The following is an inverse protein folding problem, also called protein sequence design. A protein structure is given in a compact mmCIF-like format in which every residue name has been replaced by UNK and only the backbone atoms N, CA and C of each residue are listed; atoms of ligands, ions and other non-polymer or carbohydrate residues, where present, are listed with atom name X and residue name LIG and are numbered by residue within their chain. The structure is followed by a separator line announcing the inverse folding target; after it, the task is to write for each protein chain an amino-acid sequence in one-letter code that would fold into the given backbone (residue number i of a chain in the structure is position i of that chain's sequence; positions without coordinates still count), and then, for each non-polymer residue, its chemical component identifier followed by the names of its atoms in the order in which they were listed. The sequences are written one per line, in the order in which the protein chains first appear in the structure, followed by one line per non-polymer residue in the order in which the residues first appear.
data_IF_553777702770
#
_entry.id   IF_553777702770
#
_cell.length_a   1.000
_cell.length_b   1.000
_cell.length_c   1.000
_cell.angle_alpha   90.00
_cell.angle_beta   90.00
_cell.angle_gamma   90.00
#
_symmetry.space_group_name_H-M   'P 1'
#
loop_
_entity.id
_entity.type
_entity.pdbx_description
1 polymer ?
#
# COMPACT_ATOMS: atom_id res chain seq x y z
N UNK A 1 42.84 -68.60 -21.67
CA UNK A 1 43.22 -67.40 -21.64
C UNK A 1 42.46 -66.67 -21.37
N UNK A 2 42.09 -66.34 -19.45
CA UNK A 2 40.83 -66.04 -19.77
C UNK A 2 40.46 -64.57 -19.38
N UNK A 3 39.85 -63.80 -20.21
CA UNK A 3 39.48 -62.36 -19.63
C UNK A 3 38.22 -62.43 -18.62
N UNK A 4 38.83 -61.65 -17.25
CA UNK A 4 37.76 -61.54 -16.79
C UNK A 4 36.96 -59.99 -16.79
N UNK A 5 36.00 -59.68 -17.19
CA UNK A 5 35.19 -58.62 -17.54
C UNK A 5 34.75 -58.12 -15.91
N UNK A 6 35.43 -57.08 -15.08
CA UNK A 6 35.35 -56.22 -14.33
C UNK A 6 33.68 -55.06 -14.48
N UNK A 7 32.94 -55.34 -14.51
CA UNK A 7 31.07 -54.75 -13.99
C UNK A 7 31.50 -53.94 -12.93
N UNK A 8 32.12 -52.74 -13.22
CA UNK A 8 31.41 -51.15 -12.18
C UNK A 8 30.15 -50.90 -12.64
N UNK A 9 29.67 -51.29 -10.61
CA UNK A 9 28.55 -50.48 -10.59
C UNK A 9 28.79 -49.11 -9.98
N UNK A 10 28.07 -48.12 -11.07
CA UNK A 10 27.83 -46.92 -10.51
C UNK A 10 26.37 -46.92 -9.98
N UNK A 11 26.80 -46.54 -8.64
CA UNK A 11 25.41 -46.45 -7.76
C UNK A 11 25.38 -45.01 -7.55
N UNK A 12 24.25 -44.57 -8.13
CA UNK A 12 23.86 -43.08 -8.70
C UNK A 12 22.85 -42.56 -6.85
N UNK A 13 23.52 -42.18 -6.05
CA UNK A 13 22.29 -41.46 -4.89
C UNK A 13 21.60 -40.59 -5.03
N UNK A 14 20.61 -40.80 -5.55
CA UNK A 14 19.47 -39.94 -5.18
C UNK A 14 19.59 -39.18 -4.28
N UNK A 15 20.00 -38.00 -4.25
CA UNK A 15 19.90 -37.02 -3.20
C UNK A 15 18.14 -36.68 -3.15
N UNK A 16 17.31 -37.52 -2.59
CA UNK A 16 15.91 -36.44 -2.18
C UNK A 16 16.25 -35.29 -1.33
N UNK A 17 16.07 -34.11 -1.63
CA UNK A 17 15.75 -33.22 -1.08
C UNK A 17 14.39 -32.95 -0.67
N UNK A 18 14.06 -33.81 0.37
CA UNK A 18 12.65 -33.69 1.03
C UNK A 18 12.25 -32.15 1.46
N UNK A 19 11.48 -31.88 0.78
CA UNK A 19 10.94 -30.60 1.19
C UNK A 19 10.03 -31.15 2.79
N UNK A 20 11.26 -30.05 3.55
CA UNK A 20 10.63 -29.85 5.16
C UNK A 20 9.79 -29.32 4.94
N UNK A 21 8.03 -30.11 5.58
CA UNK A 21 6.74 -29.57 5.21
C UNK A 21 7.48 -28.52 6.66
N UNK A 22 6.97 -27.28 6.15
CA UNK A 22 7.20 -26.03 7.46
C UNK A 22 6.51 -25.94 8.84
N UNK A 23 7.02 -26.13 9.70
CA UNK A 23 6.64 -26.32 10.92
C UNK A 23 5.38 -25.12 11.39
N UNK A 24 4.46 -25.18 11.08
CA UNK A 24 3.56 -24.64 11.18
C UNK A 24 2.80 -24.20 12.67
N UNK A 25 2.88 -25.11 13.64
CA UNK A 25 2.48 -25.19 15.13
C UNK A 25 2.42 -23.92 15.39
N UNK A 26 3.59 -22.85 15.22
CA UNK A 26 3.06 -21.66 16.42
C UNK A 26 2.35 -20.68 15.18
N UNK A 27 1.61 -20.92 13.86
CA UNK A 27 1.00 -19.87 13.47
C UNK A 27 -0.58 -19.60 13.70
N UNK A 28 -0.73 -18.76 13.61
CA UNK A 28 -1.95 -18.04 14.37
C UNK A 28 -3.78 -18.47 13.60
N UNK A 29 -4.29 -19.24 14.18
CA UNK A 29 -5.31 -19.55 13.10
C UNK A 29 -5.68 -18.31 12.43
N UNK A 30 -5.95 -17.30 12.48
CA UNK A 30 -6.73 -16.14 12.38
C UNK A 30 -5.44 -15.11 12.14
N UNK A 31 -5.86 -14.47 10.89
CA UNK A 31 -5.07 -13.19 10.79
C UNK A 31 -6.05 -11.99 10.30
N UNK A 32 -5.82 -10.69 11.05
CA UNK A 32 -6.59 -9.74 10.39
C UNK A 32 -5.35 -8.65 10.09
N UNK A 33 -6.17 -7.49 8.66
CA UNK A 33 -5.11 -7.34 7.76
C UNK A 33 -5.69 -5.72 7.97
N UNK A 34 -5.32 -4.99 8.82
CA UNK A 34 -5.55 -3.37 8.96
C UNK A 34 -5.96 -3.14 7.22
N UNK A 35 -7.17 -2.73 6.81
CA UNK A 35 -6.91 -2.08 5.41
C UNK A 35 -7.19 -0.63 5.37
N UNK A 36 -8.84 -0.47 4.71
CA UNK A 36 -8.87 1.52 4.88
C UNK A 36 -10.31 1.27 4.39
N UNK A 37 -11.05 2.49 4.03
CA UNK A 37 -12.47 2.87 3.49
C UNK A 37 -12.69 1.51 2.37
N UNK A 38 -14.26 1.32 2.19
CA UNK A 38 -14.69 0.92 0.74
C UNK A 38 -14.24 1.73 0.05
N UNK A 39 -13.91 1.29 -1.85
CA UNK A 39 -13.72 2.46 -2.10
C UNK A 39 -12.34 2.66 -2.84
N UNK A 40 -11.77 2.59 -1.90
CA UNK A 40 -10.08 2.71 -1.83
C UNK A 40 -9.50 1.53 -2.17
N UNK A 41 -7.85 1.47 -2.80
CA UNK A 41 -7.33 0.47 -3.20
C UNK A 41 -7.11 -0.74 -1.94
N UNK A 42 -6.95 0.23 -0.42
CA UNK A 42 -6.26 -0.63 0.72
C UNK A 42 -7.09 -1.94 0.55
N UNK A 43 -8.16 -1.48 0.40
CA UNK A 43 -9.26 -2.50 0.37
C UNK A 43 -9.71 -3.59 -0.46
N UNK A 44 -9.27 -3.18 -1.83
CA UNK A 44 -9.31 -4.07 -2.51
C UNK A 44 -8.09 -4.88 -2.53
N UNK A 45 -7.03 -4.65 -1.97
CA UNK A 45 -5.90 -5.44 -2.37
C UNK A 45 -5.67 -6.01 -0.98
N UNK A 46 -5.95 -5.65 -0.11
CA UNK A 46 -5.87 -6.37 1.54
C UNK A 46 -6.68 -7.13 1.41
N UNK A 47 -8.38 -7.52 1.18
CA UNK A 47 -9.40 -8.60 0.98
C UNK A 47 -8.80 -9.42 0.11
N UNK A 48 -8.17 -8.75 -1.16
CA UNK A 48 -7.76 -10.15 -2.17
C UNK A 48 -6.54 -10.84 -1.77
N UNK A 49 -5.76 -9.85 -0.83
CA UNK A 49 -4.58 -10.67 -0.71
C UNK A 49 -4.90 -11.65 0.49
N UNK A 50 -5.56 -11.20 1.42
CA UNK A 50 -5.79 -12.27 2.50
C UNK A 50 -6.43 -13.06 2.16
N UNK A 51 -7.37 -13.42 1.04
CA UNK A 51 -8.44 -14.37 0.31
C UNK A 51 -6.84 -15.38 -0.32
N UNK A 52 -6.00 -14.45 -0.80
CA UNK A 52 -4.86 -15.04 -1.59
C UNK A 52 -3.93 -16.22 -0.28
N UNK A 53 -3.88 -15.35 0.65
CA UNK A 53 -3.34 -16.07 1.92
C UNK A 53 -3.99 -17.43 2.66
N UNK A 54 -5.34 -16.70 2.61
CA UNK A 54 -6.27 -18.19 3.17
C UNK A 54 -6.18 -19.44 2.27
N UNK A 55 -6.06 -19.19 0.71
CA UNK A 55 -6.09 -20.13 -0.07
C UNK A 55 -4.45 -21.34 0.10
N UNK A 56 -3.37 -20.44 0.47
CA UNK A 56 -2.25 -20.84 -0.34
C UNK A 56 -1.46 -21.27 1.12
N UNK A 57 -1.70 -20.67 2.53
CA UNK A 57 -1.12 -20.74 3.53
C UNK A 57 -1.98 -21.74 4.72
N UNK A 58 -3.26 -21.77 3.67
CA UNK A 58 -4.52 -22.56 4.88
C UNK A 58 -4.87 -21.81 6.33
N UNK A 59 -4.19 -20.32 6.31
CA UNK A 59 -4.63 -19.40 7.59
C UNK A 59 -5.85 -19.18 7.17
N UNK A 60 -6.59 -18.85 8.48
CA UNK A 60 -8.14 -17.93 8.20
C UNK A 60 -7.55 -15.91 8.04
N UNK A 61 -7.40 -15.73 7.32
CA UNK A 61 -7.02 -13.88 6.62
C UNK A 61 -8.21 -13.65 6.48
N UNK A 62 -8.05 -12.39 7.19
CA UNK A 62 -9.45 -11.18 6.79
C UNK A 62 -8.98 -10.21 6.53
N UNK A 63 -9.33 -9.11 5.79
CA UNK A 63 -9.60 -7.69 5.92
C UNK A 63 -9.92 -6.68 6.71
N UNK A 64 -9.58 -6.17 7.28
CA UNK A 64 -10.84 -5.40 7.97
C UNK A 64 -10.75 -3.80 7.53
N UNK A 65 -11.93 -3.44 7.61
CA UNK A 65 -11.96 -1.52 7.30
C UNK A 65 -11.66 -1.24 8.51
N UNK A 66 -10.78 -0.25 8.19
CA UNK A 66 -9.91 1.00 9.41
C UNK A 66 -10.04 2.51 8.55
N UNK A 67 -9.76 3.23 9.37
CA UNK A 67 -9.30 4.63 9.16
C UNK A 67 -8.23 4.91 8.18
N UNK A 68 -7.31 4.05 7.78
CA UNK A 68 -6.19 3.90 7.01
C UNK A 68 -4.95 4.23 7.37
N UNK A 69 -4.06 4.37 6.95
CA UNK A 69 -2.76 3.61 7.46
C UNK A 69 -2.13 4.43 9.24
N UNK A 70 -2.62 5.31 9.40
CA UNK A 70 -2.16 6.18 10.37
C UNK A 70 -2.98 5.12 11.43
N UNK A 71 -4.35 4.41 11.36
CA UNK A 71 -4.72 3.99 12.43
C UNK A 71 -4.37 2.23 12.29
N UNK A 72 -3.98 2.22 10.89
CA UNK A 72 -3.62 0.41 10.88
C UNK A 72 -1.90 0.43 11.89
N UNK A 73 -1.23 1.79 11.55
CA UNK A 73 0.54 2.00 12.62
C UNK A 73 -0.40 1.11 13.61
N UNK A 74 -0.94 2.23 14.15
CA UNK A 74 -1.11 2.09 15.61
C UNK A 74 -2.06 0.61 16.02
N UNK A 75 -2.63 0.06 15.13
CA UNK A 75 -3.73 -1.51 15.31
C UNK A 75 -2.51 -2.55 15.30
N UNK A 76 -1.16 -2.20 14.52
CA UNK A 76 -0.08 -3.71 14.43
C UNK A 76 0.92 -3.06 16.17
N UNK A 77 0.97 -2.32 15.97
CA UNK A 77 2.29 -1.31 17.50
C UNK A 77 1.53 -2.43 18.52
N UNK A 78 0.28 -1.96 18.56
CA UNK A 78 -0.70 -2.79 20.35
C UNK A 78 -0.98 -3.67 19.60
N UNK A 79 -0.85 -5.06 18.76
CA UNK A 79 -1.40 -5.99 18.50
C UNK A 79 -2.59 -6.63 18.48
N UNK A 80 -3.55 -5.55 18.05
CA UNK A 80 -5.00 -5.72 17.85
C UNK A 80 -4.92 -6.22 16.29
N UNK A 81 -4.17 -5.80 15.22
CA UNK A 81 -3.75 -6.80 14.20
C UNK A 81 -2.29 -6.89 14.17
N UNK A 82 -2.08 -8.33 13.77
CA UNK A 82 -1.12 -8.58 13.31
C UNK A 82 -0.50 -8.46 11.72
N UNK A 83 -0.66 -7.61 10.92
CA UNK A 83 -0.56 -6.91 9.77
C UNK A 83 -1.87 -5.92 9.62
N UNK A 84 -0.95 -4.73 8.89
CA UNK A 84 -1.37 -4.19 8.25
C UNK A 84 -1.04 -3.20 6.74
N UNK A 85 -2.03 -2.74 6.43
CA UNK A 85 -1.25 -1.68 5.06
C UNK A 85 -0.80 -0.43 5.48
N UNK A 86 0.01 0.11 4.94
CA UNK A 86 0.60 1.53 5.55
C UNK A 86 1.32 2.09 4.54
N UNK A 87 1.23 3.15 4.58
CA UNK A 87 1.98 4.74 3.58
C UNK A 87 3.17 5.24 4.30
N UNK A 88 4.42 4.98 3.65
CA UNK A 88 5.24 5.20 4.48
C UNK A 88 5.56 6.37 5.46
N UNK A 89 4.73 7.41 4.70
CA UNK A 89 4.56 8.82 5.38
C UNK A 89 4.01 8.63 6.72
N UNK A 90 2.79 8.16 6.77
CA UNK A 90 1.97 7.55 8.11
C UNK A 90 3.03 7.07 9.03
N UNK A 91 3.62 5.85 8.50
CA UNK A 91 4.49 4.40 9.45
C UNK A 91 5.94 5.78 9.99
N UNK A 92 6.52 6.77 9.24
CA UNK A 92 7.39 6.95 9.68
C UNK A 92 6.89 8.25 10.98
N UNK A 93 5.97 9.14 10.55
CA UNK A 93 5.47 9.58 12.16
C UNK A 93 5.06 8.93 12.68
N UNK A 94 4.47 7.64 12.92
CA UNK A 94 4.45 7.02 14.12
C UNK A 94 5.66 6.34 14.61
N UNK A 95 6.82 5.88 13.90
CA UNK A 95 7.70 5.44 14.30
C UNK A 95 8.88 6.56 14.97
N UNK A 96 8.52 7.71 14.68
CA UNK A 96 9.27 9.62 15.39
C UNK A 96 8.26 9.37 16.46
N UNK A 97 6.87 8.91 16.70
CA UNK A 97 6.27 9.31 17.61
C UNK A 97 5.13 10.46 17.52
N UNK A 98 5.21 10.68 16.44
CA UNK A 98 4.20 11.93 15.81
C UNK A 98 3.19 11.42 15.06
N UNK A 99 2.31 10.41 15.33
CA UNK A 99 1.36 9.70 14.75
C UNK A 99 0.39 10.71 15.38
N UNK A 100 -0.62 11.37 14.93
CA UNK A 100 -1.92 12.25 15.30
C UNK A 100 -2.81 11.14 16.37
N UNK A 101 -3.20 9.86 16.03
CA UNK A 101 -3.56 9.09 16.75
C UNK A 101 -3.15 8.66 18.23
N UNK A 102 -2.17 9.04 18.30
CA UNK A 102 -1.33 8.14 19.48
C UNK A 102 0.20 9.42 19.68
N UNK A 103 -0.32 11.06 19.75
CA UNK A 103 1.07 11.39 20.24
C UNK A 103 1.76 10.98 21.63
N UNK A 104 3.56 10.98 20.70
CA UNK A 104 4.37 10.39 22.13
C UNK A 104 4.71 8.97 21.91
N UNK A 105 3.98 8.31 21.44
CA UNK A 105 4.32 6.94 21.28
C UNK A 105 4.87 6.55 20.13
N UNK A 106 6.42 6.16 20.15
CA UNK A 106 6.90 5.43 19.41
C UNK A 106 6.33 4.01 19.15
N UNK A 107 6.15 3.77 17.58
CA UNK A 107 5.56 2.71 17.72
C UNK A 107 7.20 1.68 17.27
N UNK A 108 7.51 1.01 18.07
CA UNK A 108 8.64 -0.24 17.86
C UNK A 108 8.66 -1.66 17.49
N UNK A 109 7.35 -1.71 18.15
CA UNK A 109 6.74 -3.07 17.14
C UNK A 109 6.22 -3.43 15.81
N UNK A 110 6.45 -2.59 15.00
CA UNK A 110 6.05 -2.44 13.61
C UNK A 110 7.28 -2.73 12.87
N UNK A 111 6.90 -4.03 12.04
CA UNK A 111 7.97 -4.33 10.82
C UNK A 111 7.65 -4.67 9.97
N UNK A 112 8.08 -4.32 8.53
CA UNK A 112 8.13 -4.05 7.13
C UNK A 112 7.93 -5.62 6.68
N UNK A 113 7.35 -6.17 5.96
CA UNK A 113 7.10 -6.75 5.18
C UNK A 113 7.64 -7.37 3.94
N UNK A 114 6.82 -6.54 3.21
CA UNK A 114 7.51 -6.25 1.77
C UNK A 114 7.00 -5.14 0.95
N UNK A 115 7.45 -4.81 -0.03
CA UNK A 115 6.73 -2.89 -0.60
C UNK A 115 5.67 -3.32 -1.56
N UNK A 116 4.76 -2.40 -1.77
CA UNK A 116 3.56 -2.96 -2.03
C UNK A 116 3.17 -2.11 -3.81
N UNK A 117 2.95 -0.53 -3.71
CA UNK A 117 2.89 0.18 -4.86
C UNK A 117 2.94 1.79 -4.27
N UNK A 118 2.67 2.45 -5.00
CA UNK A 118 3.35 3.95 -4.82
C UNK A 118 1.53 4.53 -4.76
N UNK A 119 1.22 5.48 -3.73
CA UNK A 119 -0.07 6.06 -3.88
C UNK A 119 -0.05 7.92 -4.22
N UNK A 120 -0.41 7.53 -5.23
CA UNK A 120 -0.49 9.13 -5.97
C UNK A 120 -1.63 9.37 -5.68
N UNK A 121 -1.41 11.17 -5.40
CA UNK A 121 -2.18 11.86 -5.14
C UNK A 121 -3.08 12.83 -6.13
N UNK A 122 -4.34 12.71 -6.29
CA UNK A 122 -5.40 12.83 -7.28
C UNK A 122 -6.45 13.39 -6.55
N UNK A 123 -7.46 14.26 -7.73
CA UNK A 123 -8.56 14.92 -7.50
C UNK A 123 -9.60 14.80 -8.33
N UNK A 124 -10.67 14.77 -8.08
CA UNK A 124 -12.18 14.28 -8.96
C UNK A 124 -12.99 15.18 -8.93
N UNK A 125 -13.70 16.05 -9.83
CA UNK A 125 -14.79 16.70 -9.73
C UNK A 125 -15.53 16.21 -10.68
N UNK A 126 -16.57 16.68 -10.63
CA UNK A 126 -17.75 17.02 -11.88
C UNK A 126 -17.46 18.04 -12.98
N UNK A 127 -17.42 17.65 -14.29
CA UNK A 127 -17.05 18.61 -15.34
C UNK A 127 -17.69 19.95 -15.47
N UNK A 128 -18.81 20.13 -14.59
CA UNK A 128 -20.02 21.02 -14.49
C UNK A 128 -19.06 22.25 -13.88
N UNK A 129 -18.36 22.05 -12.81
CA UNK A 129 -17.75 22.87 -11.92
C UNK A 129 -16.80 23.60 -12.28
N UNK A 130 -15.82 23.55 -13.31
CA UNK A 130 -15.05 24.25 -14.11
C UNK A 130 -14.03 23.93 -13.42
N UNK A 131 -14.02 23.35 -12.07
CA UNK A 131 -12.49 23.23 -11.32
C UNK A 131 -11.64 22.12 -12.40
N UNK A 132 -10.68 22.82 -12.74
CA UNK A 132 -9.29 21.83 -13.34
C UNK A 132 -7.56 21.91 -12.48
N UNK A 133 -7.80 22.33 -11.47
CA UNK A 133 -6.21 22.42 -10.57
C UNK A 133 -6.72 22.44 -9.42
N UNK A 134 -5.42 22.08 -8.32
CA UNK A 134 -5.63 22.12 -7.26
C UNK A 134 -6.12 23.95 -6.62
N UNK A 135 -5.51 24.96 -7.05
CA UNK A 135 -5.45 26.05 -6.92
C UNK A 135 -7.39 26.93 -7.44
N UNK A 136 -7.96 26.30 -8.09
CA UNK A 136 -9.41 26.34 -8.27
C UNK A 136 -10.16 25.89 -7.37
N UNK A 137 -9.59 25.17 -5.99
CA UNK A 137 -10.47 24.61 -4.99
C UNK A 137 -10.28 25.93 -3.84
N UNK A 138 -9.80 26.79 -4.11
CA UNK A 138 -10.28 27.45 -3.12
C UNK A 138 -11.08 28.28 -2.63
N UNK A 139 -11.69 28.59 -1.25
CA UNK A 139 -13.16 28.60 -0.90
C UNK A 139 -14.07 27.52 -1.65
N UNK A 140 -14.09 25.97 -2.18
CA UNK A 140 -14.95 24.72 -2.15
C UNK A 140 -14.70 23.88 -1.35
N UNK A 141 -15.98 23.18 -0.97
CA UNK A 141 -16.57 22.14 -0.33
C UNK A 141 -15.41 20.97 -1.12
N UNK A 142 -14.57 20.38 0.20
CA UNK A 142 -13.45 19.31 -0.76
C UNK A 142 -13.38 17.83 0.65
N UNK A 143 -13.68 17.10 0.14
CA UNK A 143 -13.42 15.51 1.15
C UNK A 143 -12.06 15.39 0.63
N UNK A 144 -11.09 14.91 1.36
CA UNK A 144 -10.16 14.37 1.55
C UNK A 144 -10.04 12.96 1.61
N UNK A 145 -10.62 12.63 1.95
CA UNK A 145 -11.14 10.97 2.07
C UNK A 145 -11.20 10.83 4.35
N UNK A 146 -10.94 9.49 4.59
CA UNK A 146 -11.22 9.38 5.98
C UNK A 146 -9.73 10.17 6.46
N UNK A 147 -10.07 10.55 8.15
CA UNK A 147 -9.23 11.73 8.71
C UNK A 147 -7.55 10.91 8.54
N UNK A 148 -7.68 9.44 9.50
CA UNK A 148 -6.50 8.49 9.32
C UNK A 148 -6.09 8.27 8.31
N UNK A 149 -6.10 8.70 6.66
CA UNK A 149 -5.68 8.23 5.50
C UNK A 149 -5.03 8.86 5.32
N UNK A 150 -3.96 8.34 4.20
CA UNK A 150 -2.81 9.12 3.62
C UNK A 150 -3.25 10.63 3.15
N UNK A 151 -4.42 10.55 2.59
CA UNK A 151 -4.96 12.01 2.24
C UNK A 151 -5.73 12.91 2.99
N UNK A 152 -6.35 12.45 3.89
CA UNK A 152 -6.87 12.96 5.20
C UNK A 152 -5.39 13.75 5.80
N UNK A 153 -4.14 13.15 5.89
CA UNK A 153 -3.19 13.70 6.68
C UNK A 153 -2.63 14.42 5.36
N UNK A 154 -2.26 14.40 4.23
CA UNK A 154 -1.69 15.13 2.95
C UNK A 154 -2.37 16.51 2.75
N UNK A 155 -3.79 16.27 1.84
CA UNK A 155 -4.32 17.13 1.44
C UNK A 155 -4.64 18.28 1.83
N UNK A 156 -4.91 18.55 3.15
CA UNK A 156 -5.08 19.81 4.06
C UNK A 156 -3.97 20.40 3.88
N UNK A 157 -2.47 20.11 3.99
CA UNK A 157 -1.06 20.66 4.27
C UNK A 157 -0.80 20.76 2.66
N UNK A 158 -1.00 20.10 1.48
CA UNK A 158 -0.98 20.34 0.11
C UNK A 158 -1.64 21.51 -0.57
N UNK A 159 -3.12 21.62 0.10
CA UNK A 159 -3.65 23.21 -0.09
C UNK A 159 -3.07 23.93 0.60
N UNK A 160 -2.52 24.09 1.75
CA UNK A 160 -1.74 25.24 2.59
C UNK A 160 -0.50 25.59 2.05
N UNK A 161 0.02 24.53 1.44
CA UNK A 161 1.06 24.77 0.63
C UNK A 161 1.40 25.45 -0.74
N UNK A 162 -0.22 25.38 -1.66
CA UNK A 162 -0.10 25.96 -2.87
C UNK A 162 -1.06 26.99 -2.34
N UNK A 163 -1.37 27.42 -1.45
CA UNK A 163 -2.13 28.96 -0.61
C UNK A 163 -3.80 28.51 -1.23
N UNK A 164 -4.14 27.40 -1.30
CA UNK A 164 -6.00 27.43 -1.42
C UNK A 164 -6.14 27.56 -0.09
N UNK A 165 -7.17 27.73 -0.13
CA UNK A 165 -8.24 27.78 1.18
C UNK A 165 -9.65 27.00 1.34
N UNK A 166 -9.69 25.76 1.20
CA UNK A 166 -10.72 25.05 0.94
C UNK A 166 -11.28 24.56 2.43
N UNK A 167 -12.92 24.61 2.36
CA UNK A 167 -14.23 23.61 3.42
C UNK A 167 -13.66 22.08 3.67
N UNK A 168 -12.46 21.66 4.09
CA UNK A 168 -12.81 19.99 3.98
C UNK A 168 -13.43 19.75 5.06
N UNK A 169 -13.86 18.48 4.67
CA UNK A 169 -14.02 17.36 5.35
C UNK A 169 -13.94 15.88 4.92
N UNK A 170 -13.90 15.16 5.70
CA UNK A 170 -13.44 13.49 6.06
C UNK A 170 -14.46 12.72 5.41
N UNK A 171 -14.34 11.59 4.74
CA UNK A 171 -15.16 10.47 4.86
C UNK A 171 -14.66 9.37 3.55
N UNK A 172 -15.07 7.86 4.32
CA UNK A 172 -14.77 6.98 3.30
C UNK A 172 -14.60 7.40 2.07
N UNK A 173 -13.95 6.77 1.06
CA UNK A 173 -13.84 7.11 -0.11
C UNK A 173 -15.34 7.21 -0.96
N UNK A 174 -16.05 5.67 -0.60
CA UNK A 174 -17.09 5.34 -1.20
C UNK A 174 -18.68 6.95 -1.12
N UNK A 175 -18.33 6.87 0.39
CA UNK A 175 -19.20 7.72 0.79
C UNK A 175 -18.86 9.10 0.15
N UNK A 176 -17.76 9.79 0.30
CA UNK A 176 -17.34 10.98 -0.62
C UNK A 176 -17.59 11.17 -1.96
N UNK A 177 -17.27 9.93 -2.73
CA UNK A 177 -17.88 10.08 -4.11
C UNK A 177 -19.28 9.59 -4.28
N UNK A 178 -20.28 9.43 -3.16
CA UNK A 178 -21.52 9.94 -3.02
C UNK A 178 -22.04 11.00 -2.88
N UNK A 179 -21.20 11.97 -2.46
CA UNK A 179 -21.19 13.21 -1.61
C UNK A 179 -21.09 14.39 -3.12
N UNK A 180 -19.71 13.72 -3.94
CA UNK A 180 -19.59 14.43 -5.05
C UNK A 180 -20.97 14.23 -6.13
N UNK A 181 -21.51 13.20 -5.93
CA UNK A 181 -22.65 12.96 -7.03
C UNK A 181 -23.65 13.61 -6.84
N UNK A 182 -23.97 13.43 -5.49
CA UNK A 182 -25.04 14.70 -4.94
C UNK A 182 -24.62 15.89 -5.09
N UNK A 183 -23.78 17.02 -5.33
CA UNK A 183 -23.14 18.25 -5.34
C UNK A 183 -23.14 18.30 -3.74
N UNK A 184 -22.83 17.53 -2.50
CA UNK A 184 -22.77 17.81 -1.09
C UNK A 184 -21.49 18.53 -0.90
N UNK A 185 -20.61 17.99 -2.05
CA UNK A 185 -19.09 18.68 -2.01
C UNK A 185 -18.33 18.76 -3.33
N UNK A 186 -17.78 20.01 -3.43
CA UNK A 186 -17.39 20.23 -4.97
C UNK A 186 -16.49 19.55 -5.36
N UNK A 187 -15.29 18.84 -5.08
CA UNK A 187 -14.51 18.25 -5.04
C UNK A 187 -13.84 17.04 -4.12
N UNK A 188 -13.40 15.92 -4.96
CA UNK A 188 -13.08 14.78 -4.15
C UNK A 188 -11.75 14.26 -4.07
N UNK A 189 -10.76 14.93 -3.32
CA UNK A 189 -9.17 14.65 -3.29
C UNK A 189 -8.84 13.87 -2.46
N UNK A 190 -7.99 12.69 -3.05
CA UNK A 190 -7.74 11.49 -2.45
C UNK A 190 -6.48 11.05 -2.87
N UNK A 191 -5.84 9.79 -1.95
CA UNK A 191 -4.44 9.36 -2.47
C UNK A 191 -4.50 7.75 -2.02
N UNK A 192 -4.30 7.33 -3.09
CA UNK A 192 -4.42 5.66 -3.37
C UNK A 192 -3.79 5.29 -4.42
N UNK A 193 -3.55 3.80 -4.63
CA UNK A 193 -3.06 2.98 -5.51
C UNK A 193 -4.06 3.37 -7.09
N UNK A 194 -3.40 3.64 -8.03
CA UNK A 194 -4.31 3.58 -9.68
C UNK A 194 -4.46 2.28 -10.10
N UNK A 195 -5.52 2.19 -11.23
CA UNK A 195 -7.26 3.28 -10.81
C UNK A 195 -7.78 2.80 -9.14
N UNK A 196 -8.18 3.98 -8.76
CA UNK A 196 -9.03 4.17 -7.74
C UNK A 196 -10.66 4.03 -8.19
N UNK A 197 -11.00 2.64 -7.19
CA UNK A 197 -12.22 2.12 -7.17
C UNK A 197 -13.37 3.11 -7.81
N UNK A 198 -13.49 4.08 -6.67
CA UNK A 198 -14.47 4.69 -6.29
C UNK A 198 -14.41 5.98 -7.62
N UNK A 199 -13.42 6.54 -8.22
CA UNK A 199 -12.99 7.37 -9.46
C UNK A 199 -13.48 6.41 -10.55
N UNK A 200 -13.57 5.26 -10.66
CA UNK A 200 -13.50 4.44 -11.72
C UNK A 200 -14.65 4.85 -12.19
N UNK A 201 -15.97 4.49 -10.63
CA UNK A 201 -17.05 4.01 -10.63
C UNK A 201 -17.60 5.10 -10.79
N UNK A 202 -16.95 6.73 -10.27
CA UNK A 202 -17.63 7.63 -10.54
C UNK A 202 -17.31 8.04 -12.14
N UNK A 203 -16.62 8.14 -13.16
CA UNK A 203 -16.28 8.06 -14.44
C UNK A 203 -17.04 7.02 -15.11
N UNK A 204 -17.67 6.00 -14.49
CA UNK A 204 -18.42 5.56 -15.36
C UNK A 204 -19.83 5.93 -15.46
N UNK A 205 -20.53 6.57 -14.48
CA UNK A 205 -21.82 7.03 -13.76
C UNK A 205 -22.13 8.80 -14.63
N UNK A 206 -20.60 9.39 -14.31
CA UNK A 206 -21.06 11.01 -14.39
C UNK A 206 -19.87 11.61 -15.71
N UNK A 207 -20.18 12.53 -15.84
CA UNK A 207 -18.96 13.01 -16.69
C UNK A 207 -18.22 14.03 -15.77
N UNK A 208 -16.93 13.30 -15.19
CA UNK A 208 -16.22 13.47 -14.42
C UNK A 208 -14.53 14.66 -15.12
N UNK A 209 -14.09 15.41 -14.28
CA UNK A 209 -12.19 15.90 -14.57
C UNK A 209 -11.37 15.18 -13.57
N UNK A 210 -10.31 14.49 -13.95
CA UNK A 210 -9.88 13.85 -13.06
C UNK A 210 -8.18 14.79 -13.03
N UNK A 211 -7.64 14.77 -12.06
CA UNK A 211 -6.46 15.58 -12.34
C UNK A 211 -5.67 15.39 -11.18
N UNK A 212 -4.11 15.57 -11.09
CA UNK A 212 -3.07 15.99 -9.98
C UNK A 212 -2.71 17.09 -9.85
N UNK A 213 -1.08 17.47 -9.16
CA UNK A 213 -0.33 18.13 -9.57
C UNK A 213 -0.37 19.02 -11.16
N UNK A 214 -0.73 20.16 -10.80
CA UNK A 214 0.37 20.91 -12.17
C UNK A 214 1.71 21.38 -12.07
N UNK A 215 2.61 21.77 -12.84
CA UNK A 215 4.21 21.59 -12.49
C UNK A 215 4.16 22.68 -11.53
N UNK A 216 3.79 23.93 -11.26
CA UNK A 216 3.82 25.09 -9.87
C UNK A 216 3.60 25.00 -8.36
N UNK A 217 2.18 23.67 -8.35
CA UNK A 217 1.99 22.93 -7.35
C UNK A 217 2.64 22.02 -7.39
N UNK A 218 2.89 21.03 -7.95
CA UNK A 218 4.23 19.91 -7.43
C UNK A 218 5.44 20.28 -6.92
N UNK A 219 6.04 21.46 -7.47
CA UNK A 219 6.83 22.31 -7.16
C UNK A 219 7.09 21.98 -5.82
N UNK A 220 6.25 23.66 -5.31
CA UNK A 220 5.78 23.92 -3.72
C UNK A 220 5.31 22.49 -3.10
N UNK A 221 4.63 21.13 -3.32
CA UNK A 221 4.51 20.50 -2.55
C UNK A 221 5.77 19.44 -2.09
N UNK A 222 6.81 19.40 -3.10
CA UNK A 222 8.10 18.80 -3.20
C UNK A 222 9.30 19.58 -2.36
N UNK A 223 9.14 20.88 -2.39
CA UNK A 223 9.75 22.04 -1.27
C UNK A 223 9.26 21.84 -0.18
N UNK A 224 7.63 21.38 0.43
CA UNK A 224 7.29 21.66 1.64
C UNK A 224 7.56 19.84 1.98
N UNK A 225 7.54 18.85 1.31
CA UNK A 225 7.73 17.58 1.96
C UNK A 225 8.40 16.62 0.64
N UNK A 226 9.93 16.77 0.97
CA UNK A 226 10.83 16.02 0.37
C UNK A 226 10.93 14.73 0.59
N UNK A 227 10.08 14.11 1.21
CA UNK A 227 9.75 13.03 0.80
C UNK A 227 8.74 12.02 -0.09
N UNK A 228 8.34 12.83 -0.36
CA UNK A 228 7.17 12.55 -1.48
C UNK A 228 8.54 12.48 -3.18
N UNK A 229 7.79 11.84 -4.03
CA UNK A 229 8.82 11.83 -5.48
C UNK A 229 7.10 12.08 -6.26
N UNK A 230 8.20 13.03 -7.31
CA UNK A 230 7.17 13.09 -8.45
C UNK A 230 6.57 11.74 -9.05
N UNK A 231 5.71 11.57 -9.35
CA UNK A 231 4.76 10.49 -10.26
C UNK A 231 4.06 11.47 -11.42
N UNK A 232 3.54 10.63 -12.09
CA UNK A 232 2.28 10.66 -13.13
C UNK A 232 1.74 9.42 -13.30
N UNK A 233 0.22 9.66 -13.17
CA UNK A 233 -0.87 8.99 -13.44
C UNK A 233 -1.07 8.77 -15.04
N UNK A 234 -0.85 7.82 -15.68
CA UNK A 234 -0.48 7.61 -17.10
C UNK A 234 -2.03 7.98 -17.62
N UNK A 235 -2.22 8.37 -18.91
CA UNK A 235 -2.91 8.33 -19.62
C UNK A 235 -4.12 7.22 -20.20
N UNK A 236 -5.27 6.77 -19.97
CA UNK A 236 -6.04 5.63 -19.79
C UNK A 236 -6.03 4.58 -18.81
N UNK A 237 -5.76 5.45 -17.96
CA UNK A 237 -5.82 4.60 -16.20
C UNK A 237 -7.09 4.30 -15.73
N UNK A 238 -7.70 5.52 -16.57
CA UNK A 238 -9.41 5.73 -16.34
C UNK A 238 -10.29 5.88 -17.85
N UNK A 239 -11.20 5.27 -17.66
CA UNK A 239 -12.07 5.64 -18.99
C UNK A 239 -12.37 6.66 -19.10
N UNK A 240 -11.70 7.11 -20.52
CA UNK A 240 -12.59 8.36 -21.15
C UNK A 240 -11.42 9.75 -20.53
N UNK A 241 -10.23 9.20 -19.72
CA UNK A 241 -9.17 9.94 -19.69
C UNK A 241 -7.94 9.93 -20.02
N UNK A 242 -7.81 10.49 -21.31
CA UNK A 242 -6.64 9.69 -22.11
C UNK A 242 -5.78 11.21 -22.52
N UNK A 243 -5.19 11.15 -21.37
CA UNK A 243 -3.69 12.53 -20.80
C UNK A 243 -3.32 12.18 -19.11
N UNK A 244 -2.45 12.66 -19.54
CA UNK A 244 -1.25 12.31 -18.15
C UNK A 244 -1.60 13.63 -17.09
N UNK A 245 -1.44 12.56 -15.65
CA UNK A 245 -2.18 13.48 -14.82
C UNK A 245 -0.60 13.80 -13.96
N UNK A 246 0.31 14.74 -13.73
CA UNK A 246 1.41 14.88 -13.06
C UNK A 246 1.02 14.94 -11.69
N UNK A 247 1.55 14.44 -10.82
CA UNK A 247 1.27 14.48 -9.19
C UNK A 247 2.58 14.22 -8.51
N UNK A 248 2.65 13.97 -7.16
CA UNK A 248 3.58 13.51 -6.84
C UNK A 248 2.92 12.27 -5.99
N UNK A 249 4.24 11.00 -5.21
CA UNK A 249 3.68 10.09 -4.72
C UNK A 249 4.35 9.77 -3.31
N UNK A 250 4.02 8.44 -2.48
CA UNK A 250 4.46 8.40 -1.34
C UNK A 250 4.28 6.47 -1.50
N UNK A 251 5.51 5.86 -1.42
CA UNK A 251 5.52 4.61 -1.11
C UNK A 251 4.64 3.40 -0.18
N UNK A 252 3.92 2.34 -0.20
CA UNK A 252 3.31 1.73 0.64
C UNK A 252 3.82 0.34 0.79
N UNK A 253 3.85 -0.33 1.86
CA UNK A 253 4.33 -1.63 2.59
C UNK A 253 3.18 -2.55 3.23
N UNK A 254 3.18 -3.48 3.28
CA UNK A 254 2.67 -4.49 4.02
C UNK A 254 3.74 -4.16 5.54
N UNK A 255 2.82 -4.15 6.59
CA UNK A 255 3.63 -4.68 7.71
C UNK A 255 2.71 -5.70 8.87
N UNK A 256 3.70 -6.12 9.88
CA UNK A 256 3.50 -7.05 10.91
C UNK A 256 3.87 -6.76 12.29
N UNK A 257 3.34 -6.87 13.21
CA UNK A 257 3.91 -6.93 14.32
C UNK A 257 5.14 -7.81 14.40
N UNK A 258 5.95 -7.47 15.25
CA UNK A 258 7.27 -8.27 15.20
C UNK A 258 7.55 -9.43 16.32
N UNK A 259 6.03 -10.07 16.83
CA UNK A 259 6.11 -11.05 17.46
C UNK A 259 5.40 -11.52 16.19
N UNK A 260 4.88 -11.94 14.89
CA UNK A 260 4.49 -12.48 13.71
C UNK A 260 5.59 -14.23 13.76
N UNK A 261 5.04 -14.96 13.91
CA UNK A 261 6.23 -16.21 13.76
C UNK A 261 7.36 -15.66 12.62
N UNK A 262 8.33 -16.01 12.78
CA UNK A 262 9.20 -16.19 11.74
C UNK A 262 8.98 -16.37 10.48
N UNK A 263 8.43 -17.97 10.49
CA UNK A 263 8.25 -19.11 9.50
C UNK A 263 7.04 -18.39 8.52
N UNK A 264 5.73 -17.36 9.07
CA UNK A 264 4.66 -16.81 8.45
C UNK A 264 5.00 -15.55 7.96
N UNK A 265 6.05 -14.96 8.30
CA UNK A 265 6.38 -13.81 7.82
C UNK A 265 7.22 -13.87 7.23
N UNK A 266 7.94 -15.45 6.99
CA UNK A 266 9.12 -15.35 5.31
C UNK A 266 7.73 -15.97 4.59
N UNK A 267 6.58 -16.61 4.99
CA UNK A 267 5.43 -17.33 3.23
C UNK A 267 4.78 -16.16 3.32
N UNK A 268 4.37 -15.32 4.11
CA UNK A 268 3.75 -13.92 3.30
C UNK A 268 4.63 -13.31 2.36
N UNK A 269 5.76 -13.01 2.84
CA UNK A 269 6.40 -12.27 1.98
C UNK A 269 7.02 -12.51 0.45
N UNK A 270 7.06 -14.24 0.67
CA UNK A 270 7.24 -14.90 -0.56
C UNK A 270 6.31 -15.37 -1.37
N UNK A 271 4.86 -15.49 -0.36
CA UNK A 271 3.82 -15.43 -1.60
C UNK A 271 3.25 -14.16 -2.20
N UNK A 272 3.54 -12.87 -1.76
CA UNK A 272 3.58 -11.51 -2.35
C UNK A 272 4.47 -11.27 -3.49
N UNK A 273 5.89 -11.69 -3.46
CA UNK A 273 7.18 -11.36 -3.96
C UNK A 273 6.82 -12.61 -5.62
N UNK A 274 6.85 -13.90 -4.81
CA UNK A 274 7.38 -14.58 -6.32
C UNK A 274 5.53 -15.20 -7.04
N UNK A 275 4.88 -14.28 -6.92
CA UNK A 275 3.52 -15.16 -7.79
C UNK A 275 2.88 -13.37 -8.19
N UNK A 276 3.64 -12.53 -8.94
CA UNK A 276 2.76 -11.37 -8.95
C UNK A 276 2.13 -11.21 -10.17
N UNK A 277 1.64 -12.49 -10.84
CA UNK A 277 0.64 -12.54 -11.79
C UNK A 277 -0.64 -12.74 -11.28
N UNK A 278 -0.52 -13.37 -9.70
CA UNK A 278 -1.67 -13.68 -8.81
C UNK A 278 -1.91 -12.37 -8.36
N UNK A 279 -0.90 -11.52 -8.02
CA UNK A 279 -1.48 -10.11 -7.28
C UNK A 279 -1.84 -9.12 -8.53
N UNK A 280 -1.58 -9.77 -9.43
CA UNK A 280 -2.29 -8.48 -10.44
C UNK A 280 -3.77 -8.70 -10.75
N UNK A 281 -4.03 -9.91 -10.57
CA UNK A 281 -5.45 -10.15 -10.43
C UNK A 281 -6.40 -9.64 -9.09
N UNK A 282 -5.40 -9.70 -8.13
CA UNK A 282 -6.06 -8.91 -7.14
C UNK A 282 -6.44 -7.42 -7.51
N UNK A 283 -5.09 -6.61 -8.17
CA UNK A 283 -5.36 -5.17 -8.23
C UNK A 283 -4.04 -4.60 -9.42
N UNK A 284 -4.52 -3.91 -10.05
CA UNK A 284 -3.67 -3.33 -11.26
C UNK A 284 -2.04 -2.73 -10.73
N UNK A 285 -2.29 -2.35 -9.93
CA UNK A 285 -1.53 -1.01 -9.11
C UNK A 285 -0.29 -2.52 -8.21
N UNK A 286 -0.61 -3.63 -7.95
CA UNK A 286 0.67 -4.62 -8.04
C UNK A 286 1.67 -5.17 -8.52
N UNK A 287 1.59 -4.06 -10.16
CA UNK A 287 2.65 -4.33 -10.68
C UNK A 287 3.93 -3.58 -10.51
N UNK A 288 3.74 -3.00 -9.43
CA UNK A 288 4.85 -2.19 -8.30
C UNK A 288 5.40 -2.85 -7.20
N UNK A 289 4.41 -4.36 -7.06
CA UNK A 289 4.65 -5.59 -5.72
C UNK A 289 5.67 -6.02 -6.33
N UNK A 290 6.82 -5.88 -5.89
CA UNK A 290 7.99 -6.40 -7.08
C UNK A 290 9.61 -6.47 -5.70
N UNK A 291 10.54 -7.25 -5.89
CA UNK A 291 11.23 -7.60 -4.79
C UNK A 291 12.06 -6.61 -4.83
N UNK A 292 13.03 -6.14 -6.04
CA UNK A 292 13.55 -4.80 -6.49
C UNK A 292 12.98 -3.41 -5.30
N UNK A 293 11.27 -3.32 -5.33
CA UNK A 293 11.15 -2.24 -4.39
C UNK A 293 11.21 -2.52 -3.19
N UNK A 294 12.33 -2.92 -2.42
CA UNK A 294 12.69 -3.36 -1.01
C UNK A 294 13.34 -2.48 -0.20
N UNK A 295 14.21 -1.45 -1.05
CA UNK A 295 14.50 -0.26 -0.69
C UNK A 295 14.02 1.18 -0.91
N UNK A 296 12.80 1.07 -1.09
CA UNK A 296 11.91 1.98 -0.72
C UNK A 296 11.47 2.35 1.17
N UNK A 297 11.86 1.56 1.52
CA UNK A 297 12.03 1.36 3.03
C UNK A 297 13.19 1.66 3.24
N UNK A 298 13.10 3.14 3.59
CA UNK A 298 14.38 3.84 4.82
C UNK A 298 14.68 3.66 6.03
N UNK A 299 13.66 3.27 7.00
CA UNK A 299 13.93 3.76 8.30
C UNK A 299 13.29 2.08 9.09
N UNK A 300 12.39 1.74 8.80
CA UNK A 300 11.25 0.53 9.17
C UNK A 300 12.29 -0.76 9.34
N UNK A 301 12.59 -1.77 10.47
CA UNK A 301 13.11 -2.47 10.58
C UNK A 301 12.24 -3.32 9.74
N UNK A 302 12.70 -4.27 8.94
CA UNK A 302 12.00 -5.78 8.27
C UNK A 302 11.83 -6.70 9.53
N UNK A 303 11.13 -7.39 9.37
CA UNK A 303 10.91 -8.78 10.07
C UNK A 303 11.89 -9.87 9.80
N UNK A 304 11.98 -10.71 10.82
CA UNK A 304 13.32 -11.48 10.33
C UNK A 304 12.68 -12.46 9.96
N UNK A 305 11.60 -12.64 9.06
CA UNK A 305 11.18 -13.72 8.14
C UNK A 305 11.04 -13.17 6.96
N UNK A 306 10.99 -12.03 6.86
CA UNK A 306 11.11 -11.11 4.98
C UNK A 306 12.48 -11.24 5.33
N UNK A 307 13.40 -10.90 5.97
CA UNK A 307 14.79 -10.73 6.32
C UNK A 307 15.56 -11.86 5.41
N UNK A 308 15.20 -12.68 6.10
CA UNK A 308 15.33 -14.26 5.29
C UNK A 308 15.01 -14.55 4.03
N UNK A 309 13.63 -14.21 3.39
CA UNK A 309 13.31 -14.15 2.17
C UNK A 309 14.37 -13.41 1.46
N UNK A 310 14.67 -11.93 1.44
CA UNK A 310 15.42 -11.09 0.73
C UNK A 310 16.81 -11.51 0.52
N UNK A 311 17.80 -12.40 2.00
CA UNK A 311 18.57 -13.07 1.81
C UNK A 311 18.48 -13.85 0.53
N UNK A 312 18.07 -14.90 0.79
CA UNK A 312 17.65 -16.15 0.20
C UNK A 312 17.58 -15.30 -1.34
N UNK A 313 17.01 -14.61 -1.79
CA UNK A 313 17.32 -13.78 -3.22
C UNK A 313 18.26 -12.96 -3.31
N UNK A 314 18.81 -13.04 -2.58
CA UNK A 314 20.40 -12.64 -3.13
C UNK A 314 20.72 -11.03 -2.59
N UNK A 315 19.66 -10.75 -1.79
CA UNK A 315 19.56 -9.08 -1.26
C UNK A 315 19.72 -9.29 -0.30
N UNK A 316 21.42 -8.55 -0.17
CA UNK A 316 21.41 -8.19 1.11
C UNK A 316 20.99 -6.66 2.09
N UNK A 317 19.77 -7.22 3.37
CA UNK A 317 19.39 -6.15 3.66
C UNK A 317 20.17 -5.37 4.83
N UNK A 318 20.25 -4.02 4.86
CA UNK A 318 21.44 -3.42 5.68
C UNK A 318 21.16 -3.59 6.86
N UNK A 319 22.14 -4.12 8.21
CA UNK A 319 21.75 -4.10 9.55
C UNK A 319 20.73 -2.91 10.08
N UNK A 320 20.62 -1.79 9.16
CA UNK A 320 19.88 -0.85 10.43
C UNK A 320 18.54 -0.74 9.97
N UNK A 321 18.15 -2.01 9.29
CA UNK A 321 16.65 -2.33 8.94
C UNK A 321 16.61 -3.74 9.06
N UNK A 322 17.40 -4.61 9.99
CA UNK A 322 17.34 -5.53 10.49
C UNK A 322 16.63 -5.81 12.22
#
# INVERSE_FOLDING_TARGET
MFIKSLAAAAAVSLVATGAMAQDKSDWPSEITIGTASQGGTYFVYGNGFAGYMSEALGVNATGEVTGGPVQNVTLVETGDHLMGLVTMGPAYDAWMGKSELAPGLEHRSIRALFPMYQTPFQVVVLRSSGITSVSDLDGKRVSVGPAGGTPGTYWPQFMTAVGVNATVSYAGAADAAGQLSDGLIDAFAFAAGVPISAFAELAAQQDVVMFGLNADEQAKVLEAFPAMAPFTIDAGTYAGHDYDQPTVALWNFAIAHSDMPDSLAYEITKLALDNNDRMLQIHATSSETLIENWDKNTFMPFHPGAVQYYEEKGIAIPDTLK
#
